data_IF_485109104064
#
_entry.id   IF_485109104064
#
_cell.length_a   1.000
_cell.length_b   1.000
_cell.length_c   1.000
_cell.angle_alpha   90.00
_cell.angle_beta   90.00
_cell.angle_gamma   90.00
#
_symmetry.space_group_name_H-M   'P 1'
#
loop_
_entity.id
_entity.type
_entity.pdbx_description
1 polymer ?
#
# COMPACT_ATOMS: atom_id res chain seq x y z
N UNK A 1 -17.18 -28.98 63.46
CA UNK A 1 -17.10 -28.02 62.82
C UNK A 1 -16.07 -27.89 61.42
N UNK A 2 -16.35 -27.49 60.54
CA UNK A 2 -16.56 -27.76 59.08
C UNK A 2 -15.19 -27.90 58.40
N UNK A 3 -15.29 -28.75 57.27
CA UNK A 3 -14.04 -29.05 56.16
C UNK A 3 -13.21 -27.62 55.82
N UNK A 4 -12.05 -27.57 56.05
CA UNK A 4 -11.30 -26.74 54.88
C UNK A 4 -10.82 -27.70 53.75
N UNK A 5 -11.83 -27.04 53.11
CA UNK A 5 -11.14 -27.71 51.29
C UNK A 5 -10.16 -26.57 50.84
N UNK A 6 -8.95 -27.18 50.73
CA UNK A 6 -7.86 -26.64 49.93
C UNK A 6 -7.84 -27.29 48.48
N UNK A 7 -7.55 -26.17 47.73
CA UNK A 7 -8.00 -26.06 46.08
C UNK A 7 -6.09 -25.74 45.98
N UNK A 8 -5.92 -27.14 45.60
CA UNK A 8 -4.39 -27.18 44.79
C UNK A 8 -4.65 -27.26 43.49
N UNK A 9 -3.72 -26.61 42.48
CA UNK A 9 -3.45 -26.85 41.35
C UNK A 9 -4.24 -27.31 39.99
N UNK A 10 -4.77 -26.68 39.30
CA UNK A 10 -4.48 -26.51 37.99
C UNK A 10 -4.04 -25.21 37.35
N UNK A 11 -2.92 -25.96 37.12
CA UNK A 11 -1.80 -24.44 36.64
C UNK A 11 -0.68 -24.95 35.86
N UNK A 12 -0.96 -25.51 34.78
CA UNK A 12 0.21 -26.72 34.55
C UNK A 12 -0.41 -26.76 32.49
N UNK A 13 -1.30 -26.58 32.03
CA UNK A 13 -1.71 -26.40 30.48
C UNK A 13 -1.14 -25.26 29.94
N UNK A 14 -0.25 -24.12 30.61
CA UNK A 14 0.19 -22.56 29.82
C UNK A 14 1.87 -23.45 29.15
N UNK A 15 2.45 -24.36 30.08
CA UNK A 15 4.16 -24.06 29.30
C UNK A 15 3.89 -24.47 27.90
N UNK A 16 3.31 -25.92 27.36
CA UNK A 16 3.01 -26.91 26.54
C UNK A 16 2.80 -26.04 25.34
N UNK A 17 2.08 -25.08 25.32
CA UNK A 17 1.83 -24.22 23.96
C UNK A 17 3.04 -23.35 23.53
N UNK A 18 3.50 -23.01 24.82
CA UNK A 18 4.64 -21.74 24.24
C UNK A 18 5.97 -21.91 23.49
N UNK A 19 6.19 -23.33 23.95
CA UNK A 19 7.38 -24.23 23.00
C UNK A 19 7.34 -24.14 22.20
N UNK A 20 6.49 -24.47 21.51
CA UNK A 20 6.03 -24.53 19.75
C UNK A 20 6.20 -23.18 19.27
N UNK A 21 6.11 -21.59 19.98
CA UNK A 21 5.39 -20.74 19.36
C UNK A 21 7.14 -20.13 19.45
N UNK A 22 7.87 -20.52 20.23
CA UNK A 22 9.12 -20.16 20.24
C UNK A 22 10.36 -20.53 19.23
N UNK A 23 10.23 -22.41 19.08
CA UNK A 23 10.61 -23.11 17.80
C UNK A 23 10.29 -22.30 16.26
N UNK A 24 8.76 -21.51 16.22
CA UNK A 24 8.63 -21.30 15.31
C UNK A 24 8.91 -19.71 14.95
N UNK A 25 8.99 -19.19 15.66
CA UNK A 25 9.68 -17.91 16.06
C UNK A 25 11.00 -17.57 15.08
N UNK A 26 12.09 -18.81 15.88
CA UNK A 26 13.16 -18.98 15.56
C UNK A 26 13.33 -19.26 13.70
N UNK A 27 12.51 -20.24 13.59
CA UNK A 27 12.53 -21.13 12.49
C UNK A 27 12.17 -19.60 10.90
N UNK A 28 11.15 -18.94 11.40
CA UNK A 28 10.34 -17.63 10.72
C UNK A 28 11.85 -16.87 10.63
N UNK A 29 12.31 -16.63 12.10
CA UNK A 29 13.91 -15.20 11.91
C UNK A 29 15.13 -15.95 11.11
N UNK A 30 15.48 -17.17 11.08
CA UNK A 30 16.20 -17.93 10.14
C UNK A 30 16.18 -17.76 9.05
N UNK A 31 14.90 -18.15 8.31
CA UNK A 31 14.48 -18.00 7.23
C UNK A 31 14.40 -16.69 6.29
N UNK A 32 14.31 -15.50 7.44
CA UNK A 32 14.21 -14.10 7.09
C UNK A 32 14.54 -14.01 5.99
N UNK A 33 12.47 -13.94 5.46
CA UNK A 33 12.26 -13.36 4.03
C UNK A 33 10.40 -14.17 4.64
N UNK A 34 10.01 -12.55 3.72
CA UNK A 34 8.79 -12.73 4.07
C UNK A 34 7.87 -13.96 2.32
N UNK A 35 7.56 -15.05 2.47
CA UNK A 35 6.89 -15.84 1.54
C UNK A 35 5.73 -15.25 1.24
N UNK A 36 5.11 -14.95 0.27
CA UNK A 36 3.77 -15.27 0.03
C UNK A 36 3.06 -16.51 -0.17
N UNK A 37 1.62 -17.37 -0.51
CA UNK A 37 1.46 -18.23 -0.80
C UNK A 37 1.94 -19.09 -1.67
N UNK A 38 2.44 -18.56 -2.74
CA UNK A 38 2.97 -19.27 -3.72
C UNK A 38 4.35 -18.11 -4.49
N UNK A 39 5.30 -19.08 -4.81
CA UNK A 39 6.59 -19.02 -4.92
C UNK A 39 7.27 -19.49 -5.49
N UNK A 40 7.92 -18.97 -6.80
CA UNK A 40 9.62 -19.27 -7.59
C UNK A 40 8.75 -19.95 -8.83
N UNK A 41 9.56 -20.84 -9.48
CA UNK A 41 8.59 -21.30 -10.38
C UNK A 41 7.60 -22.48 -10.35
N UNK A 42 6.66 -22.34 -10.90
CA UNK A 42 5.97 -23.67 -10.83
C UNK A 42 5.13 -23.05 -9.61
N UNK A 43 5.01 -22.12 -8.72
CA UNK A 43 4.40 -21.35 -8.01
C UNK A 43 4.20 -22.50 -6.83
N UNK A 44 5.19 -23.12 -6.45
CA UNK A 44 5.21 -23.66 -4.76
C UNK A 44 5.02 -23.43 -3.45
N UNK A 45 3.95 -23.82 -2.55
CA UNK A 45 4.14 -23.54 -1.88
C UNK A 45 4.89 -22.61 -0.64
N UNK A 46 5.56 -21.28 -0.53
CA UNK A 46 6.09 -20.62 0.28
C UNK A 46 6.21 -21.78 1.97
N UNK A 47 7.90 -22.68 1.76
CA UNK A 47 7.96 -22.76 3.66
C UNK A 47 7.62 -21.58 4.75
N UNK A 48 8.49 -20.38 4.43
CA UNK A 48 8.14 -19.73 5.62
C UNK A 48 7.11 -19.21 5.46
N UNK A 49 5.91 -19.17 4.67
CA UNK A 49 4.61 -19.05 4.47
C UNK A 49 3.61 -20.41 5.29
N UNK A 50 4.62 -21.75 4.89
CA UNK A 50 3.64 -22.52 5.93
C UNK A 50 3.88 -22.46 7.52
N UNK A 51 5.03 -22.03 7.46
CA UNK A 51 5.35 -21.34 8.83
C UNK A 51 4.46 -20.27 9.81
N UNK A 52 4.52 -19.71 9.25
CA UNK A 52 3.22 -18.39 8.90
C UNK A 52 2.09 -18.77 9.33
N UNK A 53 1.29 -19.28 8.62
CA UNK A 53 0.46 -20.43 8.80
C UNK A 53 -0.33 -21.08 9.84
N UNK A 54 1.41 -21.66 10.55
CA UNK A 54 0.88 -22.23 11.73
C UNK A 54 0.94 -21.62 13.07
N UNK A 55 1.76 -20.39 12.94
CA UNK A 55 1.83 -19.28 14.16
C UNK A 55 0.49 -18.72 14.33
N UNK A 56 -0.21 -18.54 12.97
CA UNK A 56 -1.42 -17.83 12.67
C UNK A 56 -2.18 -18.41 13.85
N UNK A 57 -2.42 -19.91 13.45
CA UNK A 57 -3.19 -20.97 14.20
C UNK A 57 -2.98 -21.20 15.84
N UNK A 58 -1.59 -21.20 15.94
CA UNK A 58 -1.17 -21.71 17.50
C UNK A 58 -1.13 -20.59 18.62
N UNK A 59 -0.54 -19.19 17.94
CA UNK A 59 -0.31 -18.01 18.69
C UNK A 59 -2.11 -17.07 18.95
N UNK A 60 -2.09 -17.00 20.18
CA UNK A 60 -2.92 -16.02 21.14
C UNK A 60 -2.82 -14.77 20.54
N UNK A 61 -3.75 -13.79 20.91
CA UNK A 61 -3.01 -12.59 20.05
C UNK A 61 -2.56 -11.64 21.77
N UNK A 62 -2.65 -12.42 22.33
CA UNK A 62 -0.97 -11.97 23.55
C UNK A 62 0.14 -12.07 22.95
N UNK A 63 0.46 -13.07 22.53
CA UNK A 63 1.60 -13.47 21.83
C UNK A 63 1.72 -12.66 20.57
N UNK A 64 1.11 -12.64 20.00
CA UNK A 64 1.44 -12.01 18.62
C UNK A 64 1.74 -10.48 19.08
N UNK A 65 0.97 -10.06 19.87
CA UNK A 65 1.27 -8.93 20.19
C UNK A 65 1.96 -8.38 21.12
N UNK A 66 3.06 -9.29 21.47
CA UNK A 66 4.57 -9.34 21.71
C UNK A 66 5.51 -8.99 20.52
N UNK A 67 5.17 -10.15 19.59
CA UNK A 67 5.61 -10.75 18.51
C UNK A 67 6.03 -9.13 17.38
N UNK A 68 5.06 -8.24 17.69
CA UNK A 68 4.88 -6.78 17.01
C UNK A 68 6.08 -6.02 17.68
N UNK A 69 7.16 -5.92 18.36
CA UNK A 69 8.05 -5.70 18.70
C UNK A 69 9.20 -6.13 18.84
N UNK A 70 9.28 -7.46 17.75
CA UNK A 70 10.24 -8.54 17.70
C UNK A 70 11.18 -7.78 17.19
N UNK A 71 13.11 -8.30 17.35
CA UNK A 71 13.75 -7.43 16.68
C UNK A 71 13.98 -8.01 15.13
N UNK A 72 13.75 -8.79 14.99
CA UNK A 72 13.55 -9.63 13.49
C UNK A 72 12.33 -8.85 12.62
N UNK A 73 12.38 -7.90 11.99
CA UNK A 73 11.45 -7.72 11.02
C UNK A 73 10.33 -8.59 10.47
N UNK A 74 10.98 -9.76 10.16
CA UNK A 74 10.05 -10.69 9.12
C UNK A 74 8.87 -11.40 10.23
N UNK A 75 9.63 -11.89 11.56
CA UNK A 75 8.51 -11.88 12.41
C UNK A 75 7.63 -11.24 13.21
N UNK A 76 8.04 -9.58 12.89
CA UNK A 76 6.96 -8.97 13.12
C UNK A 76 6.18 -9.10 11.82
N UNK A 77 6.41 -8.88 10.79
CA UNK A 77 5.41 -8.89 9.57
C UNK A 77 4.51 -9.89 9.89
N UNK A 78 5.01 -11.03 9.96
CA UNK A 78 3.67 -12.50 10.34
C UNK A 78 3.14 -12.18 11.36
N UNK A 79 3.11 -12.04 12.25
CA UNK A 79 2.77 -11.23 13.44
C UNK A 79 1.78 -10.65 12.98
N UNK A 80 2.19 -9.79 12.41
CA UNK A 80 0.89 -8.28 11.83
C UNK A 80 0.19 -9.21 11.17
N UNK A 81 -0.07 -10.14 9.90
CA UNK A 81 -0.70 -10.49 9.28
C UNK A 81 -1.37 -11.84 10.09
N UNK A 82 -0.97 -12.05 11.19
CA UNK A 82 -1.91 -13.28 11.70
C UNK A 82 -2.91 -12.51 12.84
N UNK A 83 -2.07 -11.15 13.18
CA UNK A 83 -3.91 -10.41 13.77
C UNK A 83 -4.43 -10.12 12.62
N UNK A 84 -4.25 -9.68 11.90
CA UNK A 84 -5.17 -9.14 10.42
C UNK A 84 -6.32 -10.54 10.32
N UNK A 85 -5.45 -11.29 10.48
CA UNK A 85 -6.46 -13.14 9.81
C UNK A 85 -7.34 -13.38 11.44
N UNK A 86 -6.95 -12.66 12.45
CA UNK A 86 -7.89 -13.31 13.72
C UNK A 86 -8.78 -12.06 14.29
N UNK A 87 -8.55 -10.98 13.10
CA UNK A 87 -9.63 -10.15 12.92
C UNK A 87 -9.19 -9.45 14.46
N UNK A 88 -8.11 -8.86 14.98
CA UNK A 88 -7.94 -8.04 15.95
C UNK A 88 -8.28 -6.76 16.06
N UNK A 89 -9.22 -6.13 16.56
CA UNK A 89 -10.13 -4.92 16.59
C UNK A 89 -9.40 -3.92 16.57
N UNK A 90 -7.90 -3.85 16.97
CA UNK A 90 -7.07 -2.50 17.08
C UNK A 90 -5.91 -2.71 15.86
N UNK A 91 -6.49 -2.99 14.63
CA UNK A 91 -5.49 -2.90 13.79
C UNK A 91 -5.00 -1.37 13.18
N UNK A 92 -5.85 -0.45 13.43
CA UNK A 92 -5.46 0.54 13.33
C UNK A 92 -3.99 1.14 14.26
N UNK A 93 -3.79 1.18 15.74
CA UNK A 93 -2.63 1.23 16.67
C UNK A 93 -1.64 0.80 16.26
N UNK A 94 -1.64 -0.72 15.62
CA UNK A 94 -0.84 -1.89 15.09
C UNK A 94 -0.17 -1.34 14.02
N UNK A 95 -1.10 -0.60 12.88
CA UNK A 95 -0.65 0.23 11.40
C UNK A 95 0.32 1.46 11.98
N UNK A 96 -0.16 2.59 12.83
CA UNK A 96 0.35 3.96 13.34
C UNK A 96 2.00 3.25 13.83
N UNK A 97 2.02 2.61 13.93
CA UNK A 97 3.18 2.14 15.13
C UNK A 97 4.41 1.00 13.60
N UNK A 98 3.83 0.35 12.94
CA UNK A 98 4.46 -0.49 11.83
C UNK A 98 4.75 0.90 10.92
N UNK A 99 4.51 2.01 11.06
CA UNK A 99 4.22 3.21 9.85
C UNK A 99 6.05 3.93 10.17
N UNK A 100 6.15 3.65 11.53
CA UNK A 100 7.16 4.60 12.49
C UNK A 100 8.45 3.48 12.22
N UNK A 101 8.14 2.04 11.30
CA UNK A 101 8.63 1.35 11.74
C UNK A 101 9.73 1.29 10.11
N UNK A 102 11.01 2.12 10.51
CA UNK A 102 11.95 1.85 9.07
C UNK A 102 12.48 0.77 8.67
N UNK A 103 12.20 -0.30 9.30
CA UNK A 103 12.81 -1.50 8.51
C UNK A 103 12.02 -2.22 7.64
N UNK A 104 13.31 -2.52 6.17
CA UNK A 104 12.73 -2.98 5.37
C UNK A 104 12.87 -5.21 5.66
N UNK A 105 11.91 -5.34 4.67
CA UNK A 105 11.90 -7.54 4.62
C UNK A 105 12.04 -7.57 3.25
N UNK A 106 12.95 -8.50 3.24
CA UNK A 106 12.79 -9.38 1.30
C UNK A 106 11.34 -9.75 1.63
N UNK A 107 10.93 -9.28 0.89
CA UNK A 107 9.64 -10.63 0.33
C UNK A 107 9.83 -11.42 -0.78
N UNK A 108 8.95 -12.25 -0.92
CA UNK A 108 8.98 -13.18 -2.61
C UNK A 108 7.63 -13.28 -2.83
N UNK A 109 7.21 -13.09 -3.66
CA UNK A 109 5.19 -13.65 -4.48
C UNK A 109 5.89 -14.03 -5.91
N UNK A 110 5.12 -15.49 -6.06
CA UNK A 110 5.50 -15.54 -7.22
C UNK A 110 7.37 -16.05 -7.48
N UNK A 111 7.54 -15.21 -8.74
CA UNK A 111 8.93 -15.10 -9.11
C UNK A 111 9.77 -13.33 -8.72
N UNK A 112 8.73 -13.04 -7.76
CA UNK A 112 9.17 -11.00 -7.69
C UNK A 112 9.56 -11.69 -6.44
N UNK A 113 10.67 -10.77 -6.35
CA UNK A 113 11.49 -11.26 -4.91
C UNK A 113 11.62 -9.70 -4.69
N UNK A 114 11.10 -8.67 -3.96
CA UNK A 114 11.47 -7.19 -3.37
C UNK A 114 11.62 -7.12 -2.26
N UNK A 115 11.94 -5.74 -1.73
CA UNK A 115 12.34 -5.65 -0.63
C UNK A 115 11.14 -4.01 -0.03
N UNK A 116 10.65 -5.04 0.76
CA UNK A 116 9.49 -3.42 1.03
C UNK A 116 9.45 -3.38 2.61
N UNK A 117 8.77 -2.22 3.17
CA UNK A 117 8.33 -1.96 4.35
C UNK A 117 7.28 -2.97 5.05
N UNK A 118 7.42 -2.71 6.66
CA UNK A 118 6.44 -4.23 6.88
C UNK A 118 4.97 -3.33 6.84
N UNK A 119 5.34 -1.80 7.27
CA UNK A 119 4.03 -1.04 6.91
C UNK A 119 2.78 -1.23 5.44
N UNK A 120 3.80 -1.49 4.57
CA UNK A 120 3.32 -1.82 3.29
C UNK A 120 2.32 -3.35 3.44
N UNK A 121 3.42 -4.25 3.86
CA UNK A 121 3.32 -5.68 3.99
C UNK A 121 1.39 -5.58 4.60
N UNK A 122 1.74 -4.84 5.74
CA UNK A 122 0.61 -4.87 6.59
C UNK A 122 -0.56 -4.38 5.65
N UNK A 123 -0.81 -2.99 5.48
CA UNK A 123 -1.29 -2.77 4.68
C UNK A 123 -2.37 -3.04 3.78
N UNK A 124 -1.34 -3.83 2.94
CA UNK A 124 -1.44 -4.96 1.73
C UNK A 124 -2.18 -6.17 1.68
N UNK A 125 -1.99 -6.63 2.61
CA UNK A 125 -2.50 -7.80 3.49
C UNK A 125 -3.95 -7.54 3.82
N UNK A 126 -4.10 -6.60 4.40
CA UNK A 126 -5.82 -6.05 5.32
C UNK A 126 -6.39 -5.56 3.79
N UNK A 127 -5.80 -4.41 2.86
CA UNK A 127 -6.42 -4.37 1.45
C UNK A 127 -6.95 -5.52 0.68
N UNK A 128 -6.23 -6.79 0.43
CA UNK A 128 -6.59 -7.72 0.10
C UNK A 128 -7.68 -8.66 0.43
N UNK A 129 -7.60 -8.76 1.79
CA UNK A 129 -8.55 -9.94 2.89
C UNK A 129 -9.91 -9.02 2.52
N UNK A 130 -9.89 -7.71 2.62
CA UNK A 130 -11.85 -6.80 2.25
C UNK A 130 -12.10 -6.95 0.67
N UNK A 131 -11.37 -7.30 -0.02
CA UNK A 131 -12.10 -7.50 -1.40
C UNK A 131 -12.40 -6.44 -1.79
N UNK A 132 -13.95 -7.13 -2.30
CA UNK A 132 -14.88 -5.75 -2.69
C UNK A 132 -15.44 -5.31 -1.94
N UNK A 133 -15.18 -4.77 -0.36
CA UNK A 133 -15.70 -4.22 0.33
C UNK A 133 -14.96 -2.90 0.90
N UNK A 134 -13.93 -2.67 -0.05
CA UNK A 134 -13.35 -1.55 0.37
C UNK A 134 -13.20 0.09 0.44
N UNK A 135 -14.21 -0.21 -0.16
CA UNK A 135 -15.17 1.22 -0.05
C UNK A 135 -15.66 1.88 1.21
N UNK A 136 -16.26 0.65 1.46
CA UNK A 136 -17.37 0.67 2.85
C UNK A 136 -16.64 0.02 3.77
N UNK A 137 -15.31 -0.68 3.95
CA UNK A 137 -14.61 -1.25 5.23
C UNK A 137 -14.05 0.04 6.00
N UNK A 138 -14.63 -0.09 7.41
CA UNK A 138 -14.60 0.92 8.24
C UNK A 138 -13.20 0.60 8.84
N UNK A 139 -12.73 -0.05 8.96
CA UNK A 139 -10.66 -0.58 9.71
C UNK A 139 -10.24 0.16 8.44
N UNK A 140 -10.33 -0.36 6.85
CA UNK A 140 -9.18 -0.26 6.06
C UNK A 140 -9.84 2.06 5.77
N UNK A 141 -10.74 2.31 5.93
CA UNK A 141 -10.91 3.55 5.79
C UNK A 141 -10.38 4.49 6.98
N UNK A 142 -9.95 3.85 8.63
CA UNK A 142 -9.12 4.01 9.43
C UNK A 142 -7.59 3.92 8.59
N UNK A 143 -6.98 2.80 8.17
CA UNK A 143 -5.64 2.64 7.83
C UNK A 143 -5.26 4.15 6.78
N UNK A 144 -6.54 4.33 5.38
CA UNK A 144 -6.71 5.37 4.47
C UNK A 144 -6.26 6.68 5.33
N UNK A 145 -7.27 7.07 6.45
CA UNK A 145 -6.58 7.89 7.27
C UNK A 145 -5.26 8.23 7.59
N UNK A 146 -4.96 7.51 8.08
CA UNK A 146 -3.56 7.22 8.76
C UNK A 146 -2.54 7.71 8.14
N UNK A 147 -2.57 7.11 6.45
CA UNK A 147 -1.99 7.21 5.27
C UNK A 147 -1.99 9.22 5.41
N UNK A 148 -2.97 9.54 5.17
CA UNK A 148 -3.55 10.23 4.78
C UNK A 148 -2.58 11.73 5.61
N UNK A 149 -2.81 11.30 6.87
CA UNK A 149 -2.27 12.05 7.90
C UNK A 149 -0.67 12.02 8.06
N UNK A 150 -0.08 11.09 7.59
CA UNK A 150 0.80 10.86 7.76
C UNK A 150 2.00 12.30 7.56
N UNK A 151 3.35 12.20 7.98
CA UNK A 151 4.40 13.16 7.80
C UNK A 151 4.65 13.17 6.43
N UNK A 152 5.08 12.28 5.88
CA UNK A 152 5.71 11.71 5.09
C UNK A 152 4.97 10.20 3.90
N UNK A 153 3.74 10.30 3.52
CA UNK A 153 3.33 9.07 3.24
C UNK A 153 4.46 8.09 2.08
N UNK A 154 4.19 7.09 2.31
CA UNK A 154 4.66 6.47 0.71
C UNK A 154 3.97 6.78 -0.21
N UNK A 155 4.36 6.53 -1.39
CA UNK A 155 3.51 6.95 -2.63
C UNK A 155 2.73 5.60 -2.82
N UNK A 156 3.13 4.66 -2.23
CA UNK A 156 2.73 3.46 -2.97
C UNK A 156 1.14 3.14 -1.89
N UNK A 157 1.70 3.50 -0.65
CA UNK A 157 0.39 3.44 0.53
C UNK A 157 -0.59 4.05 -0.04
N UNK A 158 -0.02 6.00 -0.22
CA UNK A 158 -0.83 6.74 -0.52
C UNK A 158 -1.96 6.61 -2.04
N UNK A 159 -1.31 6.12 -3.11
CA UNK A 159 -2.01 5.44 -4.29
C UNK A 159 -3.37 4.19 -3.83
N UNK A 160 -2.98 3.15 -3.06
CA UNK A 160 -4.34 2.86 -2.71
C UNK A 160 -4.41 3.17 -1.69
N UNK A 161 -4.75 4.46 -0.86
CA UNK A 161 -5.87 4.81 0.02
C UNK A 161 -6.36 5.49 -0.87
N UNK A 162 -5.86 6.21 -1.63
CA UNK A 162 -6.81 7.24 -2.59
C UNK A 162 -7.37 6.84 -3.76
N UNK A 163 -7.40 5.10 -3.91
CA UNK A 163 -8.17 4.47 -4.58
C UNK A 163 -9.46 3.48 -4.14
N UNK A 164 -9.53 3.67 -3.21
CA UNK A 164 -10.94 3.24 -2.77
C UNK A 164 -11.96 4.06 -2.27
N UNK A 165 -12.26 5.31 -2.15
CA UNK A 165 -13.24 6.16 -1.84
C UNK A 165 -13.02 7.49 -2.22
N UNK A 166 -13.96 8.02 -2.08
CA UNK A 166 -14.18 9.58 -2.24
C UNK A 166 -14.06 9.91 -0.92
N UNK A 167 -13.35 11.15 -0.27
CA UNK A 167 -13.37 11.40 1.15
C UNK A 167 -13.88 12.79 1.33
N UNK A 168 -14.23 13.18 2.78
CA UNK A 168 -15.24 14.16 2.73
C UNK A 168 -14.01 15.62 2.76
N UNK A 169 -14.35 16.85 3.09
CA UNK A 169 -13.95 18.17 2.92
C UNK A 169 -12.82 18.04 3.61
N UNK A 170 -12.88 17.48 5.25
CA UNK A 170 -11.61 17.92 5.83
C UNK A 170 -10.90 16.93 5.10
N UNK A 171 -10.31 16.01 4.85
CA UNK A 171 -9.39 14.83 3.95
C UNK A 171 -9.37 15.74 2.80
N UNK A 172 -10.45 16.08 2.14
CA UNK A 172 -9.79 16.90 0.74
C UNK A 172 -9.22 18.19 0.86
N UNK A 173 -8.99 18.98 2.19
CA UNK A 173 -7.81 19.67 2.02
C UNK A 173 -6.63 19.15 2.41
N UNK A 174 -6.24 17.97 3.19
CA UNK A 174 -5.20 17.18 3.33
C UNK A 174 -4.60 16.82 1.86
N UNK A 175 -5.68 16.06 1.11
CA UNK A 175 -5.18 15.85 0.00
C UNK A 175 -4.73 17.12 -1.12
N UNK A 176 -5.35 18.34 -0.89
CA UNK A 176 -5.07 19.17 -1.75
C UNK A 176 -3.15 19.69 -1.40
N UNK A 177 -3.27 19.84 0.04
CA UNK A 177 -1.70 20.21 0.39
C UNK A 177 -0.83 18.67 0.02
N UNK A 178 -1.43 17.47 0.22
CA UNK A 178 -0.18 16.28 -0.64
C UNK A 178 -0.19 16.75 -2.14
N UNK A 179 -1.19 17.16 -3.01
CA UNK A 179 -1.00 17.02 -3.98
C UNK A 179 -0.09 18.67 -4.35
N UNK A 180 -0.67 19.64 -4.54
CA UNK A 180 0.16 21.40 -4.80
C UNK A 180 1.28 21.90 -3.28
N UNK A 181 1.27 21.00 -2.40
CA UNK A 181 2.41 21.58 -1.64
C UNK A 181 3.45 20.36 -1.22
N UNK A 182 3.06 19.66 -1.69
CA UNK A 182 4.25 18.44 -1.60
C UNK A 182 4.80 17.77 -2.90
N UNK A 183 4.33 17.95 -3.59
CA UNK A 183 3.99 17.57 -5.00
C UNK A 183 4.01 15.80 -4.95
N UNK A 184 2.77 15.29 -4.35
CA UNK A 184 2.28 14.04 -4.36
C UNK A 184 1.22 14.05 -5.82
N UNK A 185 1.89 13.22 -6.79
CA UNK A 185 1.15 13.04 -8.04
C UNK A 185 -0.26 12.36 -8.05
N UNK A 186 0.29 11.50 -7.33
CA UNK A 186 -1.02 10.37 -6.33
C UNK A 186 -2.08 11.08 -6.33
N UNK A 187 -1.88 12.47 -5.31
CA UNK A 187 -3.07 13.30 -4.63
C UNK A 187 -3.57 14.02 -5.87
N UNK A 188 -2.71 14.67 -6.82
CA UNK A 188 -3.21 15.03 -7.81
C UNK A 188 -3.64 14.56 -8.81
N UNK A 189 -3.69 13.44 -9.06
CA UNK A 189 -4.84 12.19 -9.79
C UNK A 189 -5.97 12.15 -9.55
N UNK A 190 -6.02 11.77 -7.79
CA UNK A 190 -7.25 12.17 -6.82
C UNK A 190 -8.33 13.19 -7.32
N UNK A 191 -7.46 14.58 -7.63
CA UNK A 191 -8.25 15.31 -7.22
C UNK A 191 -8.66 15.94 -9.30
N UNK A 192 -8.10 15.25 -10.03
CA UNK A 192 -8.63 15.51 -11.43
C UNK A 192 -9.63 13.87 -11.30
N UNK A 193 -9.89 13.01 -10.62
CA UNK A 193 -10.89 12.31 -10.54
C UNK A 193 -12.19 12.75 -10.06
N UNK A 194 -11.78 13.63 -8.78
CA UNK A 194 -12.83 13.86 -8.23
C UNK A 194 -13.71 15.24 -7.94
N UNK A 195 -12.59 15.87 -8.20
CA UNK A 195 -12.78 17.66 -7.89
C UNK A 195 -12.01 18.55 -9.10
N UNK A 196 -12.32 17.84 -10.12
CA UNK A 196 -11.39 18.59 -10.87
C UNK A 196 -12.48 20.48 -11.69
N UNK A 197 -13.54 20.40 -11.21
CA UNK A 197 -14.08 21.45 -11.19
C UNK A 197 -13.78 22.58 -10.56
N UNK A 198 -13.75 22.00 -8.87
CA UNK A 198 -13.49 22.68 -8.23
C UNK A 198 -11.66 23.67 -8.03
N UNK A 199 -11.01 22.63 -8.62
CA UNK A 199 -9.15 23.05 -8.98
C UNK A 199 -8.96 23.16 -10.15
N UNK A 200 -9.92 23.43 -11.23
CA UNK A 200 -9.84 23.35 -12.76
C UNK A 200 -8.31 24.22 -12.95
N UNK A 201 -8.38 25.39 -13.07
CA UNK A 201 -7.29 25.82 -13.30
C UNK A 201 -5.88 25.59 -12.90
N UNK A 202 -5.54 25.31 -11.42
CA UNK A 202 -4.65 24.86 -10.35
C UNK A 202 -4.07 23.37 -10.90
N UNK A 203 -4.70 22.61 -11.15
CA UNK A 203 -4.64 21.40 -11.86
C UNK A 203 -4.06 21.47 -12.82
N UNK A 204 -4.63 22.24 -14.25
CA UNK A 204 -3.91 22.03 -15.63
C UNK A 204 -2.71 22.69 -15.13
N UNK A 205 -2.50 24.48 -14.46
CA UNK A 205 -1.30 24.69 -14.40
C UNK A 205 -0.59 23.80 -13.62
N UNK A 206 -0.01 23.12 -12.72
CA UNK A 206 0.35 21.76 -12.05
C UNK A 206 0.72 20.98 -13.29
N UNK A 207 -0.46 20.25 -13.81
CA UNK A 207 0.46 19.03 -14.49
C UNK A 207 1.14 19.72 -15.96
N UNK A 208 0.92 21.19 -16.50
CA UNK A 208 1.87 21.45 -17.03
C UNK A 208 3.00 21.69 -17.00
N UNK A 209 3.43 22.06 -15.94
CA UNK A 209 4.58 22.28 -15.17
C UNK A 209 5.20 21.11 -15.09
N UNK A 210 4.66 20.27 -14.68
CA UNK A 210 5.46 19.00 -14.25
C UNK A 210 5.37 18.35 -14.88
N UNK A 211 5.03 18.40 -16.47
CA UNK A 211 5.18 17.82 -18.05
C UNK A 211 6.43 18.41 -18.83
N UNK A 212 6.65 19.77 -18.31
CA UNK A 212 7.68 20.72 -18.81
C UNK A 212 9.27 20.02 -18.49
N UNK A 213 8.97 19.50 -17.12
CA UNK A 213 10.16 19.04 -16.45
C UNK A 213 10.41 17.27 -16.33
N UNK A 214 9.22 16.87 -16.92
CA UNK A 214 9.02 15.09 -17.08
C UNK A 214 9.70 14.48 -18.80
N UNK A 215 10.57 13.95 -18.58
CA UNK A 215 11.35 13.80 -19.84
C UNK A 215 10.45 12.58 -20.16
N UNK A 216 10.44 12.41 -21.30
CA UNK A 216 9.88 10.87 -22.16
C UNK A 216 11.12 10.14 -22.40
N UNK A 217 10.50 8.80 -21.50
CA UNK A 217 11.21 7.95 -21.06
C UNK A 217 11.10 6.23 -21.42
N UNK A 218 10.29 6.09 -22.85
CA UNK A 218 9.67 4.83 -23.10
C UNK A 218 8.86 4.48 -22.49
N UNK A 219 8.77 2.91 -22.58
CA UNK A 219 7.86 2.18 -22.06
C UNK A 219 7.77 2.16 -20.44
N UNK A 220 8.52 2.92 -19.76
CA UNK A 220 8.30 3.26 -18.68
C UNK A 220 7.41 4.66 -18.11
N UNK A 221 7.13 5.08 -19.51
CA UNK A 221 6.80 6.87 -18.97
C UNK A 221 5.28 6.97 -18.59
N UNK A 222 4.92 6.16 -17.69
CA UNK A 222 3.60 5.72 -17.23
C UNK A 222 3.29 7.27 -16.46
N UNK A 223 3.79 7.63 -16.03
CA UNK A 223 3.17 8.94 -15.22
C UNK A 223 3.13 10.24 -16.31
N UNK A 224 4.18 10.40 -17.39
CA UNK A 224 4.25 11.40 -18.51
C UNK A 224 2.95 11.20 -19.42
N UNK A 225 2.48 9.94 -19.58
CA UNK A 225 1.39 9.69 -20.21
C UNK A 225 0.13 8.90 -19.19
N UNK A 226 0.01 9.52 -17.84
CA UNK A 226 -0.94 9.41 -16.99
C UNK A 226 -1.29 11.22 -17.50
N UNK A 227 -0.34 12.04 -17.08
CA UNK A 227 0.20 13.37 -16.79
C UNK A 227 -0.58 13.54 -18.34
N UNK A 228 -0.30 13.79 -19.50
CA UNK A 228 -1.03 13.90 -20.84
C UNK A 228 -2.42 13.29 -20.87
N UNK A 229 -3.07 12.42 -20.40
CA UNK A 229 -3.97 11.42 -20.85
C UNK A 229 -5.19 13.04 -19.30
N UNK A 230 -4.27 13.04 -18.30
CA UNK A 230 -5.28 14.05 -17.54
C UNK A 230 -5.53 15.65 -17.85
N UNK A 231 -4.56 16.09 -18.54
CA UNK A 231 -4.37 17.35 -19.01
C UNK A 231 -5.07 17.49 -20.46
N UNK A 232 -5.28 16.41 -21.54
CA UNK A 232 -6.13 16.45 -22.74
C UNK A 232 -7.60 16.62 -22.29
N UNK A 233 -8.03 16.07 -20.86
CA UNK A 233 -9.48 16.37 -20.46
C UNK A 233 -9.98 17.64 -20.01
N UNK A 234 -8.52 18.69 -19.88
CA UNK A 234 -9.22 19.93 -20.04
C UNK A 234 -9.81 20.49 -21.21
N UNK A 235 -9.97 20.04 -22.44
CA UNK A 235 -10.37 20.62 -23.76
C UNK A 235 -10.10 21.71 -24.06
N UNK A 236 -9.15 22.73 -23.87
CA UNK A 236 -8.54 23.82 -24.69
C UNK A 236 -8.02 23.70 -25.40
N UNK A 237 -7.84 24.97 -26.52
CA UNK A 237 -6.58 25.20 -27.16
C UNK A 237 -5.03 25.28 -26.61
N UNK A 238 -5.28 26.06 -26.07
CA UNK A 238 -3.53 26.23 -25.07
C UNK A 238 -3.18 25.15 -24.67
N UNK A 239 -4.21 23.99 -24.02
CA UNK A 239 -3.62 22.42 -23.59
C UNK A 239 -3.36 22.01 -25.14
N UNK A 240 -3.93 21.96 -25.64
CA UNK A 240 -3.66 21.28 -27.23
C UNK A 240 -2.52 21.35 -27.71
N UNK A 241 -2.24 22.90 -27.65
CA UNK A 241 -1.31 23.46 -28.50
C UNK A 241 0.30 23.00 -27.48
N UNK A 242 0.03 23.25 -26.41
CA UNK A 242 1.23 22.68 -25.55
C UNK A 242 1.26 21.57 -26.00
N UNK A 243 0.79 20.59 -25.79
CA UNK A 243 0.74 19.34 -25.87
C UNK A 243 1.63 18.55 -27.24
N UNK A 244 0.88 19.13 -28.40
CA UNK A 244 1.40 18.94 -29.58
C UNK A 244 3.10 19.53 -29.48
N UNK A 245 3.57 20.65 -29.03
CA UNK A 245 4.75 21.31 -28.62
C UNK A 245 5.89 20.17 -28.02
N UNK A 246 5.26 20.06 -26.64
CA UNK A 246 6.00 18.96 -26.03
C UNK A 246 6.35 17.96 -26.97
N UNK A 247 5.25 17.32 -27.08
CA UNK A 247 6.04 15.74 -27.94
C UNK A 247 6.57 16.45 -29.19
N UNK A 248 6.64 17.40 -30.23
CA UNK A 248 7.34 17.62 -30.86
C UNK A 248 9.04 18.10 -30.20
N UNK A 249 9.21 18.07 -29.30
CA UNK A 249 10.19 18.72 -28.59
C UNK A 249 10.81 17.66 -27.90
N UNK A 250 10.34 16.74 -27.57
CA UNK A 250 10.84 15.17 -26.63
C UNK A 250 11.08 14.20 -27.61
N UNK A 251 10.75 14.14 -28.92
CA UNK A 251 11.58 13.42 -30.40
C UNK A 251 11.28 11.90 -29.94
N UNK A 252 10.27 11.37 -29.65
CA UNK A 252 9.91 10.27 -28.98
C UNK A 252 9.89 9.06 -30.68
N UNK A 253 10.27 7.99 -30.26
CA UNK A 253 10.61 6.86 -31.32
C UNK A 253 9.09 7.02 -32.36
N UNK A 254 9.65 5.42 -33.19
CA UNK A 254 8.51 5.07 -33.87
C UNK A 254 6.99 4.29 -33.39
N UNK A 255 7.47 3.66 -32.61
CA UNK A 255 6.18 3.09 -31.62
C UNK A 255 5.49 3.76 -30.61
N UNK A 256 6.28 4.80 -29.77
CA UNK A 256 5.94 5.79 -28.84
C UNK A 256 5.16 6.62 -29.83
N UNK A 257 5.00 7.02 -31.24
CA UNK A 257 4.77 7.88 -32.12
C UNK A 257 3.07 7.46 -32.17
N UNK A 258 3.17 5.52 -32.52
CA UNK A 258 1.60 5.01 -32.76
C UNK A 258 1.10 5.45 -31.51
N UNK A 259 1.25 5.47 -30.24
CA UNK A 259 0.81 6.00 -28.82
C UNK A 259 -0.09 6.55 -28.06
N UNK A 260 1.10 8.00 -29.26
CA UNK A 260 0.65 9.01 -28.99
C UNK A 260 0.07 9.83 -29.91
N UNK A 261 -0.55 9.46 -31.14
CA UNK A 261 -1.45 9.56 -32.66
C UNK A 261 -2.42 8.66 -31.68
N UNK A 262 -2.21 7.85 -31.51
CA UNK A 262 -3.81 6.91 -30.76
C UNK A 262 -4.57 7.61 -29.33
N UNK A 263 -4.00 8.25 -28.86
CA UNK A 263 -4.27 8.94 -27.63
C UNK A 263 -4.88 10.34 -28.31
N UNK A 264 -4.24 11.20 -28.99
CA UNK A 264 -4.84 12.26 -29.95
C UNK A 264 -6.09 12.43 -30.75
N UNK A 265 -6.05 11.10 -31.44
CA UNK A 265 -7.16 10.55 -31.99
C UNK A 265 -8.39 10.27 -30.92
N UNK A 266 -8.30 9.52 -30.59
CA UNK A 266 -9.37 9.22 -28.91
C UNK A 266 -10.34 10.51 -28.50
N UNK A 267 -9.46 11.17 -28.60
CA UNK A 267 -9.51 12.56 -27.58
C UNK A 267 -9.80 13.71 -28.78
N UNK A 268 -10.02 13.44 -29.98
CA UNK A 268 -10.07 14.15 -31.08
C UNK A 268 -9.93 15.95 -31.11
N UNK A 269 -8.30 15.93 -31.35
CA UNK A 269 -7.09 16.39 -30.80
C UNK A 269 -6.54 16.61 -32.19
N UNK A 270 -7.37 15.70 -33.55
CA UNK A 270 -6.69 16.13 -34.41
C UNK A 270 -8.12 15.67 -35.63
#
# INVERSE_FOLDING_TARGET
MKKILVVILILTSITSCSQNIDALVTEISDANIVEHEHVGIGGLKGQNYLRFQELSKKANTHQLLQLITHKNPVVVCYASWALIEQEYENLPEIFKSLLKDERTIKTMSGCLMRSDSISSEFYHRYWNLVHAKKAKDETLSELDKIILTSENPSRFLLSSALENRVYDDNYKKTIYTLGFQKNYLEAIFYLCNWHRAEYNDELQGFIVNELKTTEFKGKNSSVYYKLLEELIKFNNKDVHDFIVDKYRSDKPNINEIENFVSLLERNYIF
#
